data_IF_248068673842
#
_entry.id   IF_248068673842
#
_cell.length_a   1.000
_cell.length_b   1.000
_cell.length_c   1.000
_cell.angle_alpha   90.00
_cell.angle_beta   90.00
_cell.angle_gamma   90.00
#
_symmetry.space_group_name_H-M   'P 1'
#
loop_
_entity.id
_entity.type
_entity.pdbx_description
1 polymer ?
#
# COMPACT_ATOMS: atom_id res chain seq x y z
N UNK A 1 7.58 18.75 -15.78
CA UNK A 1 7.04 18.17 -14.32
C UNK A 1 7.64 16.72 -14.44
N UNK A 2 8.88 16.51 -13.64
CA UNK A 2 9.10 15.05 -13.75
C UNK A 2 8.30 14.24 -13.22
N UNK A 3 7.22 14.67 -12.31
CA UNK A 3 6.36 13.41 -11.58
C UNK A 3 5.06 12.78 -12.47
N UNK A 4 5.68 11.89 -13.18
CA UNK A 4 4.75 10.69 -14.26
C UNK A 4 3.70 9.97 -13.44
N UNK A 5 4.24 9.27 -12.25
CA UNK A 5 3.31 8.61 -11.48
C UNK A 5 1.73 8.99 -11.16
N UNK A 6 1.04 8.26 -11.24
CA UNK A 6 -0.31 8.22 -10.61
C UNK A 6 -0.82 7.42 -9.46
N UNK A 7 -1.86 7.81 -9.45
CA UNK A 7 -2.54 7.31 -7.90
C UNK A 7 -4.07 6.65 -8.50
N UNK A 8 -4.59 5.72 -8.23
CA UNK A 8 -6.07 5.28 -8.79
C UNK A 8 -6.60 4.64 -7.67
N UNK A 9 -8.19 4.68 -7.78
CA UNK A 9 -8.69 3.68 -6.70
C UNK A 9 -8.50 2.25 -6.85
N UNK A 10 -8.26 1.99 -7.90
CA UNK A 10 -7.85 0.12 -8.24
C UNK A 10 -6.45 -0.16 -7.96
N UNK A 11 -5.96 -1.13 -7.11
CA UNK A 11 -4.68 -1.43 -6.97
C UNK A 11 -3.88 -1.84 -7.87
N UNK A 12 -2.21 -1.30 -8.39
CA UNK A 12 -2.04 -1.64 -8.78
C UNK A 12 -1.20 -3.06 -8.87
N UNK A 13 -1.26 -3.36 -7.54
CA UNK A 13 -0.74 -4.64 -6.79
C UNK A 13 -1.46 -5.06 -5.85
N UNK A 14 -2.15 -6.04 -5.00
CA UNK A 14 -2.41 -6.71 -4.29
C UNK A 14 -1.63 -8.09 -3.73
N UNK A 15 -1.31 -7.88 -2.47
CA UNK A 15 -0.09 -9.01 -2.19
C UNK A 15 -1.19 -9.42 -0.81
N UNK A 16 -1.21 -10.66 -0.71
CA UNK A 16 -2.42 -11.76 0.51
C UNK A 16 -1.46 -12.35 1.40
N UNK A 17 -1.62 -12.07 2.71
CA UNK A 17 -0.95 -12.78 3.76
C UNK A 17 -2.37 -13.75 3.62
N UNK A 18 -2.55 -15.29 3.29
CA UNK A 18 -3.33 -15.89 3.69
C UNK A 18 -3.61 -16.95 5.25
N UNK A 19 -3.99 -16.76 6.41
CA UNK A 19 -3.73 -17.37 7.47
C UNK A 19 -5.32 -18.73 7.29
N UNK A 20 -5.86 -18.79 6.67
CA UNK A 20 -6.72 -19.99 6.52
C UNK A 20 -6.20 -20.84 7.45
N UNK A 21 -5.06 -21.73 6.73
CA UNK A 21 -4.54 -22.72 7.30
C UNK A 21 -4.35 -22.15 8.80
N UNK A 22 -4.16 -21.35 9.50
CA UNK A 22 -3.58 -21.41 11.06
C UNK A 22 -5.05 -20.39 11.83
N UNK A 23 -5.93 -20.51 11.06
CA UNK A 23 -7.45 -19.39 11.96
C UNK A 23 -7.94 -19.70 12.89
N UNK A 24 -7.29 -20.85 13.63
CA UNK A 24 -7.57 -21.30 14.97
C UNK A 24 -6.83 -20.96 15.71
N UNK A 25 -5.33 -20.38 15.29
CA UNK A 25 -4.14 -19.86 16.31
C UNK A 25 -4.56 -18.03 16.67
N UNK A 26 -5.59 -17.14 16.89
CA UNK A 26 -5.32 -16.40 17.12
C UNK A 26 -4.48 -15.09 17.66
N UNK A 27 -3.75 -15.85 18.38
CA UNK A 27 -2.62 -15.02 18.86
C UNK A 27 -1.29 -14.96 18.21
N UNK A 28 -1.02 -16.02 17.46
CA UNK A 28 -0.46 -16.32 16.55
C UNK A 28 -0.44 -15.08 15.16
N UNK A 29 -1.78 -15.14 15.17
CA UNK A 29 -1.67 -14.04 13.49
C UNK A 29 -2.15 -12.95 13.97
N UNK A 30 -1.91 -12.42 15.50
CA UNK A 30 -1.45 -11.35 16.35
C UNK A 30 -0.20 -11.01 16.06
N UNK A 31 0.60 -11.94 16.75
CA UNK A 31 2.12 -11.55 16.17
C UNK A 31 2.47 -11.43 14.49
N UNK A 32 1.78 -12.23 14.09
CA UNK A 32 1.77 -11.40 12.66
C UNK A 32 1.40 -9.91 12.06
N UNK A 33 0.49 -9.66 12.27
CA UNK A 33 -0.21 -7.90 12.61
C UNK A 33 0.99 -7.29 13.18
N UNK A 34 1.38 -7.75 14.38
CA UNK A 34 2.66 -6.84 15.07
C UNK A 34 3.43 -6.93 14.27
N UNK A 35 3.82 -7.94 13.60
CA UNK A 35 5.33 -8.06 13.20
C UNK A 35 5.07 -6.84 11.99
N UNK A 36 4.36 -6.91 11.05
CA UNK A 36 3.81 -6.26 9.70
C UNK A 36 3.65 -4.43 10.33
N UNK A 37 3.24 -4.28 11.29
CA UNK A 37 3.17 -3.22 11.75
C UNK A 37 4.48 -2.60 12.20
N UNK A 38 5.54 -3.20 12.92
CA UNK A 38 6.55 -3.01 13.46
C UNK A 38 7.60 -2.70 11.86
N UNK A 39 7.36 -3.73 11.22
CA UNK A 39 8.39 -3.56 9.52
C UNK A 39 8.01 -2.34 9.07
N UNK A 40 6.05 -2.35 8.75
CA UNK A 40 6.25 -1.16 8.28
C UNK A 40 6.36 0.24 8.46
N UNK A 41 6.78 0.43 10.05
CA UNK A 41 7.57 1.79 10.71
C UNK A 41 9.22 1.81 10.39
N UNK A 42 9.46 0.96 10.77
CA UNK A 42 11.00 0.55 11.01
C UNK A 42 11.02 1.42 9.27
N UNK A 43 11.13 0.57 8.17
CA UNK A 43 10.87 0.50 6.64
C UNK A 43 10.78 1.74 6.16
N UNK A 44 9.83 3.25 7.14
CA UNK A 44 9.08 3.98 7.25
C UNK A 44 8.04 3.89 5.66
N UNK A 45 7.27 2.86 5.60
CA UNK A 45 6.79 2.53 4.55
C UNK A 45 5.23 2.60 4.57
N UNK A 46 5.08 2.63 6.10
CA UNK A 46 3.48 2.78 6.46
C UNK A 46 3.55 2.82 7.76
N UNK A 47 2.85 3.69 8.50
CA UNK A 47 2.89 3.87 9.56
C UNK A 47 1.27 4.59 10.26
N UNK A 48 0.65 3.68 11.25
CA UNK A 48 -0.29 4.61 11.33
C UNK A 48 -0.40 5.47 12.71
N UNK A 49 -0.84 7.02 11.74
CA UNK A 49 -0.91 8.08 12.96
C UNK A 49 -1.84 7.97 13.54
N UNK A 50 -2.88 7.47 13.09
CA UNK A 50 -4.65 7.79 13.67
C UNK A 50 -5.69 6.33 13.18
N UNK A 51 -6.47 5.81 14.26
CA UNK A 51 -7.04 4.71 13.92
C UNK A 51 -8.66 5.41 14.53
N UNK A 52 -9.68 5.96 14.22
CA UNK A 52 -10.56 6.20 15.20
C UNK A 52 -11.46 5.27 15.38
N UNK A 53 -11.85 4.11 14.50
CA UNK A 53 -12.52 2.83 14.53
C UNK A 53 -12.13 1.58 15.82
N UNK A 54 -10.62 2.14 16.52
CA UNK A 54 -10.40 1.81 17.70
C UNK A 54 -10.27 3.12 18.79
N UNK A 55 -10.38 4.00 18.16
CA UNK A 55 -9.87 5.38 19.15
C UNK A 55 -8.92 5.15 19.60
N UNK A 56 -7.70 5.05 18.67
CA UNK A 56 -6.04 5.39 18.73
C UNK A 56 -5.77 6.20 18.06
N UNK A 57 -4.54 7.26 18.45
CA UNK A 57 -3.64 8.45 18.27
C UNK A 57 -2.48 8.30 18.86
N UNK A 58 -0.93 8.05 17.33
CA UNK A 58 0.14 7.87 17.59
C UNK A 58 0.70 8.84 19.25
N UNK A 59 0.21 9.71 19.35
CA UNK A 59 0.72 10.65 19.47
C UNK A 59 0.39 10.96 21.33
N UNK A 60 -0.74 10.25 21.09
CA UNK A 60 -1.23 10.12 22.67
C UNK A 60 -1.33 8.36 23.58
N UNK A 61 -1.69 7.69 22.36
CA UNK A 61 -1.13 6.39 22.77
C UNK A 61 0.10 5.58 22.69
N UNK A 62 1.18 6.00 22.42
CA UNK A 62 2.10 5.48 21.93
C UNK A 62 2.35 4.77 20.82
N UNK A 63 2.69 3.18 21.35
CA UNK A 63 2.66 2.05 20.44
C UNK A 63 1.18 1.26 20.06
N UNK A 64 0.87 1.21 18.64
CA UNK A 64 -0.48 0.67 18.09
C UNK A 64 -0.50 -0.98 18.43
N UNK A 65 0.50 -1.55 18.73
CA UNK A 65 0.85 -3.00 19.21
C UNK A 65 0.44 -3.38 20.06
N UNK A 66 0.61 -2.13 21.20
CA UNK A 66 0.38 -1.98 22.68
C UNK A 66 -1.42 -2.10 22.70
N UNK A 67 -2.38 -1.34 22.07
CA UNK A 67 -3.56 -1.06 21.49
C UNK A 67 -3.95 -2.53 21.48
N UNK A 68 -3.79 -2.66 19.84
CA UNK A 68 -4.08 -4.27 19.77
C UNK A 68 -4.11 -5.48 20.50
N UNK A 69 -3.01 -5.37 21.10
CA UNK A 69 -2.85 -6.30 22.29
C UNK A 69 -3.94 -6.36 23.01
N UNK A 70 -3.99 -5.16 23.85
CA UNK A 70 -4.97 -4.73 24.75
C UNK A 70 -6.60 -5.19 24.74
N UNK A 71 -6.74 -4.76 23.24
CA UNK A 71 -7.94 -5.45 23.02
C UNK A 71 -8.46 -6.66 22.65
N UNK A 72 -7.04 -7.29 22.15
CA UNK A 72 -7.17 -8.56 22.21
C UNK A 72 -7.61 -9.69 23.45
N UNK A 73 -6.74 -8.85 24.18
CA UNK A 73 -6.87 -9.96 25.54
C UNK A 73 -8.08 -9.55 26.27
N UNK A 74 -8.51 -8.31 26.29
CA UNK A 74 -9.53 -7.70 26.64
C UNK A 74 -11.08 -8.22 25.76
N UNK A 75 -11.15 -7.90 24.75
CA UNK A 75 -12.41 -7.85 24.22
C UNK A 75 -12.49 -9.56 23.47
N UNK A 76 -11.00 -10.34 23.28
CA UNK A 76 -10.87 -11.07 22.24
C UNK A 76 -11.06 -11.02 20.95
N UNK A 77 -10.79 -9.74 20.44
CA UNK A 77 -10.97 -9.47 19.22
C UNK A 77 -9.75 -9.49 18.28
N UNK A 78 -10.09 -10.13 17.66
CA UNK A 78 -8.65 -10.33 16.42
C UNK A 78 -8.90 -9.27 15.29
N UNK A 79 -8.19 -8.61 15.43
CA UNK A 79 -8.21 -6.99 14.29
C UNK A 79 -6.54 -6.93 13.53
N UNK A 80 -6.95 -7.98 11.73
CA UNK A 80 -6.45 -7.97 11.06
C UNK A 80 -6.74 -6.63 9.98
N UNK A 81 -6.71 -5.55 10.81
CA UNK A 81 -6.42 -4.38 9.90
C UNK A 81 -7.96 -3.77 9.65
N UNK A 82 -8.76 -4.58 9.96
CA UNK A 82 -10.04 -3.89 10.19
C UNK A 82 -10.53 -2.25 11.22
N UNK A 83 -9.73 -2.01 11.92
CA UNK A 83 -9.46 -0.77 11.88
C UNK A 83 -8.77 0.34 11.11
N UNK A 84 -9.08 -0.65 10.05
CA UNK A 84 -7.99 0.54 8.82
C UNK A 84 -9.50 1.14 8.69
N UNK A 85 -11.28 0.88 8.77
CA UNK A 85 -12.01 1.28 8.74
C UNK A 85 -12.24 1.32 7.00
N UNK A 86 -12.76 2.45 6.61
CA UNK A 86 -12.95 2.55 5.06
C UNK A 86 -11.78 2.85 4.14
N UNK A 87 -11.40 1.44 4.34
CA UNK A 87 -10.04 1.35 4.14
C UNK A 87 -9.24 2.30 3.80
N UNK A 88 -8.72 3.49 4.57
CA UNK A 88 -8.20 4.36 4.29
C UNK A 88 -8.43 5.14 3.64
N UNK A 89 -9.75 5.43 3.43
CA UNK A 89 -10.35 6.78 2.57
C UNK A 89 -10.05 7.69 3.03
N UNK A 90 -9.30 8.98 2.70
CA UNK A 90 -8.53 10.53 3.56
C UNK A 90 -10.29 11.31 4.26
N UNK A 91 -9.98 11.60 5.61
CA UNK A 91 -11.38 12.30 5.20
C UNK A 91 -12.64 11.89 6.00
N UNK A 92 -12.49 10.40 5.60
CA UNK A 92 -13.60 9.71 6.57
C UNK A 92 -13.60 9.74 8.06
N UNK A 93 -14.62 9.82 8.72
CA UNK A 93 -15.01 9.53 10.30
C UNK A 93 -14.10 8.74 11.00
N UNK A 94 -14.68 7.47 10.31
CA UNK A 94 -13.77 6.34 10.48
C UNK A 94 -12.35 5.55 10.13
N UNK A 95 -12.60 6.09 9.53
CA UNK A 95 -10.56 5.92 8.44
C UNK A 95 -9.49 6.03 9.04
N UNK A 96 -8.54 5.23 9.34
CA UNK A 96 -7.34 5.18 9.53
C UNK A 96 -6.46 6.23 8.66
N UNK A 97 -5.39 7.18 9.27
CA UNK A 97 -4.62 7.98 8.41
C UNK A 97 -3.12 7.08 8.64
N UNK A 98 -2.67 6.58 7.74
CA UNK A 98 -1.62 6.22 7.81
C UNK A 98 -0.06 7.08 6.56
N UNK A 99 0.90 6.81 6.88
CA UNK A 99 2.09 7.59 5.92
C UNK A 99 3.50 6.62 5.98
N UNK A 100 3.45 7.10 4.27
CA UNK A 100 4.89 6.63 4.05
C UNK A 100 6.14 7.82 3.80
N UNK A 101 7.27 7.79 3.72
CA UNK A 101 8.34 8.22 3.41
C UNK A 101 8.76 7.91 1.81
N UNK A 102 8.58 9.04 0.92
CA UNK A 102 8.38 8.87 -0.36
C UNK A 102 9.12 9.82 -0.72
N UNK A 103 9.73 9.55 -1.89
CA UNK A 103 10.92 10.64 -2.87
C UNK A 103 9.44 11.57 -4.06
N UNK A 104 9.52 12.38 -4.16
CA UNK A 104 8.94 13.10 -5.05
C UNK A 104 9.59 14.22 -5.95
N UNK A 105 9.53 15.01 -7.33
CA UNK A 105 9.73 15.85 -7.34
C UNK A 105 8.76 17.12 -7.17
N UNK A 106 9.23 18.31 -6.55
CA UNK A 106 8.29 19.50 -6.64
C UNK A 106 7.82 20.50 -7.42
N UNK A 107 7.09 21.78 -7.21
CA UNK A 107 6.83 22.40 -8.65
C UNK A 107 8.03 23.19 -9.05
N UNK A 108 8.90 23.33 -8.55
CA UNK A 108 10.61 23.33 -9.19
C UNK A 108 11.62 22.35 -9.43
N UNK A 109 10.66 21.01 -9.90
CA UNK A 109 11.53 20.12 -9.80
C UNK A 109 12.89 19.61 -9.15
N UNK A 110 13.04 20.21 -7.84
CA UNK A 110 13.36 19.78 -7.04
C UNK A 110 13.37 18.41 -6.56
N UNK A 111 13.83 17.25 -6.20
CA UNK A 111 13.91 15.85 -5.64
C UNK A 111 13.65 16.21 -4.27
N UNK A 112 12.45 15.97 -3.97
CA UNK A 112 12.07 16.39 -2.12
C UNK A 112 11.64 14.69 -1.40
N UNK A 113 12.34 14.37 -0.49
CA UNK A 113 12.05 13.06 0.56
C UNK A 113 11.25 13.57 1.54
N UNK A 114 9.61 13.50 1.88
CA UNK A 114 8.95 13.39 3.45
C UNK A 114 7.83 12.23 3.51
N UNK A 115 7.73 12.64 4.41
CA UNK A 115 6.10 11.99 5.09
C UNK A 115 5.30 11.92 4.15
N UNK A 116 4.11 11.54 3.57
CA UNK A 116 3.32 11.19 2.79
C UNK A 116 1.63 10.59 3.54
N UNK A 117 0.78 11.47 3.62
CA UNK A 117 -0.27 10.51 4.08
C UNK A 117 -1.39 10.65 3.17
N UNK A 118 -1.35 11.26 2.29
CA UNK A 118 -2.42 11.31 0.76
C UNK A 118 -1.21 11.56 -0.26
N UNK A 119 -1.31 10.69 -0.89
CA UNK A 119 -0.21 10.53 -2.46
C UNK A 119 -1.11 11.48 -3.49
N UNK A 120 -2.45 10.58 -3.51
CA UNK A 120 -3.23 11.71 -4.25
C UNK A 120 -3.51 13.06 -4.10
N UNK A 121 -3.46 13.91 -3.09
CA UNK A 121 -2.88 15.31 -2.77
C UNK A 121 -2.13 15.63 -3.29
N UNK A 122 -0.87 14.95 -2.74
CA UNK A 122 0.54 15.03 -3.58
C UNK A 122 0.69 15.46 -4.86
N UNK A 123 0.09 14.73 -5.47
CA UNK A 123 -0.17 14.77 -7.24
C UNK A 123 -1.15 15.88 -7.71
N UNK A 124 -1.78 15.94 -7.26
CA UNK A 124 -3.15 17.18 -7.68
C UNK A 124 -2.18 18.16 -7.06
N UNK A 125 -1.39 18.38 -6.16
CA UNK A 125 -0.40 19.82 -5.90
C UNK A 125 0.63 20.04 -6.55
N UNK A 126 1.60 19.22 -7.09
CA UNK A 126 1.88 19.18 -8.12
C UNK A 126 1.52 19.22 -9.64
N UNK A 127 -0.09 19.57 -9.84
CA UNK A 127 -0.41 19.79 -11.65
C UNK A 127 0.41 21.31 -11.91
N UNK A 128 0.28 21.24 -13.19
CA UNK A 128 1.17 22.19 -13.66
C UNK A 128 0.23 23.30 -14.12
N UNK A 129 -1.22 22.44 -14.53
CA UNK A 129 -2.32 23.33 -14.70
C UNK A 129 -3.56 22.72 -14.20
N UNK A 130 -4.27 23.16 -13.52
CA UNK A 130 -5.40 22.25 -12.78
C UNK A 130 -5.96 21.64 -14.55
N UNK A 131 -6.83 20.26 -13.54
CA UNK A 131 -7.69 19.42 -14.28
C UNK A 131 -6.50 18.43 -15.71
N UNK A 132 -5.65 18.73 -15.54
CA UNK A 132 -4.62 18.24 -16.68
C UNK A 132 -4.66 16.51 -16.59
N UNK A 133 -4.22 16.17 -15.07
CA UNK A 133 -4.53 14.67 -15.12
C UNK A 133 -5.74 14.27 -14.40
N UNK A 134 -6.22 13.50 -15.12
CA UNK A 134 -7.82 12.65 -15.31
C UNK A 134 -8.01 12.51 -14.04
N UNK A 135 -9.51 12.84 -13.16
CA UNK A 135 -9.83 12.69 -11.67
C UNK A 135 -9.75 11.46 -10.93
N UNK A 136 -9.52 10.30 -12.03
CA UNK A 136 -9.23 8.84 -11.67
C UNK A 136 -7.67 9.01 -11.25
N UNK A 137 -6.83 9.67 -11.69
CA UNK A 137 -5.42 9.43 -11.44
C UNK A 137 -5.10 10.16 -10.24
N UNK A 138 -5.39 11.06 -9.60
CA UNK A 138 -5.84 11.40 -8.24
C UNK A 138 -6.18 10.71 -7.11
N UNK A 139 -6.02 9.59 -7.17
CA UNK A 139 -7.04 9.35 -6.05
C UNK A 139 -6.90 9.15 -4.44
N UNK A 140 -7.63 9.77 -3.46
CA UNK A 140 -7.00 10.02 -2.54
C UNK A 140 -6.81 8.76 -1.52
N UNK A 141 -5.50 8.35 -1.14
CA UNK A 141 -4.89 7.06 -0.76
C UNK A 141 -3.66 7.25 0.69
N UNK A 142 -3.47 6.85 1.17
CA UNK A 142 -2.05 6.72 1.72
C UNK A 142 -1.41 5.73 0.41
N UNK A 143 0.15 6.06 0.47
CA UNK A 143 1.04 5.12 -0.49
C UNK A 143 0.63 3.74 -0.31
N UNK A 144 0.58 3.23 0.79
CA UNK A 144 0.67 1.67 0.98
C UNK A 144 -1.08 1.50 1.84
N UNK A 145 -1.43 0.69 1.80
CA UNK A 145 -2.69 0.12 2.65
C UNK A 145 -2.83 -1.43 2.68
N UNK A 146 -2.96 -1.44 4.14
CA UNK A 146 -2.92 -3.13 4.18
C UNK A 146 -4.41 -2.73 5.10
N UNK A 147 -5.39 -3.80 4.47
CA UNK A 147 -6.53 -3.68 5.44
C UNK A 147 -6.67 -5.51 5.53
N UNK A 148 -8.29 -5.65 6.46
CA UNK A 148 -8.44 -6.95 6.55
C UNK A 148 -9.67 -6.88 7.08
N UNK A 149 -9.91 -8.36 8.16
CA UNK A 149 -11.67 -7.91 8.97
C UNK A 149 -11.03 -7.82 10.66
N UNK A 150 -11.81 -7.75 10.99
CA UNK A 150 -12.31 -8.14 12.47
C UNK A 150 -12.78 -9.32 12.57
N UNK A 151 -12.60 -9.99 13.93
CA UNK A 151 -12.91 -11.44 14.21
C UNK A 151 -13.19 -11.83 15.77
N UNK A 152 -14.59 -11.44 16.50
CA UNK A 152 -14.92 -11.72 17.60
C UNK A 152 -15.14 -12.93 18.12
N UNK A 153 -14.98 -13.78 17.59
CA UNK A 153 -14.24 -15.30 17.72
C UNK A 153 -13.81 -15.83 16.32
N UNK A 154 -12.26 -16.14 16.35
CA UNK A 154 -11.41 -16.73 14.91
C UNK A 154 -11.70 -18.03 14.99
N UNK A 155 -11.89 -18.61 16.43
CA UNK A 155 -12.03 -20.18 16.14
C UNK A 155 -13.30 -20.71 15.20
N UNK A 156 -14.40 -19.92 15.34
CA UNK A 156 -15.77 -20.10 14.58
C UNK A 156 -15.31 -19.51 13.20
N UNK A 157 -14.24 -18.84 13.11
CA UNK A 157 -14.27 -17.91 11.56
C UNK A 157 -15.40 -16.65 11.40
N UNK A 158 -16.09 -16.43 12.26
CA UNK A 158 -17.43 -15.68 12.11
C UNK A 158 -17.19 -14.00 12.34
N UNK A 159 -16.94 -13.24 11.09
CA UNK A 159 -16.84 -12.17 11.19
C UNK A 159 -17.45 -11.21 11.61
N UNK A 160 -17.27 -9.87 12.50
CA UNK A 160 -18.07 -8.89 13.45
C UNK A 160 -19.19 -8.42 12.37
N UNK A 161 -18.97 -8.39 11.35
CA UNK A 161 -19.90 -7.56 10.39
C UNK A 161 -20.54 -8.98 10.09
N UNK A 162 -21.75 -9.36 9.95
CA UNK A 162 -22.58 -10.04 9.59
C UNK A 162 -22.71 -10.21 7.50
N UNK A 163 -21.82 -9.86 7.11
CA UNK A 163 -21.96 -9.62 5.46
C UNK A 163 -21.69 -10.89 4.68
N UNK A 164 -22.16 -12.05 4.30
CA UNK A 164 -21.38 -12.97 3.47
C UNK A 164 -20.70 -13.25 2.30
N UNK A 165 -19.25 -12.57 2.67
CA UNK A 165 -18.08 -12.50 2.26
C UNK A 165 -17.25 -13.84 2.63
N UNK A 166 -17.13 -14.73 1.85
CA UNK A 166 -16.29 -15.68 1.65
C UNK A 166 -14.90 -15.45 1.86
N UNK A 167 -14.59 -14.18 2.31
CA UNK A 167 -12.73 -14.28 2.15
C UNK A 167 -12.01 -15.17 3.30
N UNK A 168 -10.82 -15.17 2.89
CA UNK A 168 -10.33 -16.05 3.69
C UNK A 168 -9.81 -15.32 5.35
N UNK A 169 -9.38 -15.76 5.98
CA UNK A 169 -9.02 -14.85 6.98
C UNK A 169 -7.70 -14.42 6.53
N UNK A 170 -7.13 -13.20 6.16
CA UNK A 170 -6.22 -12.70 5.48
C UNK A 170 -5.82 -11.35 5.74
N UNK A 171 -4.98 -10.91 5.30
CA UNK A 171 -4.32 -9.08 5.43
C UNK A 171 -4.14 -8.96 3.66
N UNK A 172 -4.25 -7.86 3.62
CA UNK A 172 -4.24 -7.33 1.88
C UNK A 172 -3.28 -6.07 2.49
N UNK A 173 -2.21 -6.29 1.80
CA UNK A 173 -1.40 -5.67 1.46
C UNK A 173 -1.35 -4.97 -0.32
N UNK A 174 -1.61 -3.23 -0.23
CA UNK A 174 -1.89 -2.64 -1.85
C UNK A 174 -1.04 -1.43 -1.93
N UNK A 175 -0.66 -1.51 -3.18
CA UNK A 175 -0.18 0.23 -4.01
C UNK A 175 -1.07 0.70 -4.75
N UNK A 176 -1.37 1.69 -5.02
CA UNK A 176 -2.51 2.20 -5.39
C UNK A 176 -1.84 2.84 -6.63
N UNK A 177 -0.07 3.69 -6.40
CA UNK A 177 0.51 4.15 -7.51
C UNK A 177 1.58 3.49 -8.14
N UNK A 178 1.77 3.71 -9.40
CA UNK A 178 2.89 3.25 -9.70
C UNK A 178 4.38 3.86 -9.53
N UNK A 179 3.67 4.35 -8.60
CA UNK A 179 5.64 5.40 -8.11
C UNK A 179 6.07 4.31 -7.75
N UNK A 180 6.32 2.95 -7.26
CA UNK A 180 6.87 2.30 -6.78
C UNK A 180 7.68 1.38 -7.86
N UNK A 181 7.39 1.74 -9.14
CA UNK A 181 7.58 0.81 -10.31
C UNK A 181 8.86 1.83 -10.81
N UNK A 182 10.10 1.06 -11.21
CA UNK A 182 11.03 1.68 -12.47
C UNK A 182 10.16 2.70 -13.60
N UNK A 183 9.47 1.95 -14.37
CA UNK A 183 8.97 2.15 -15.41
C UNK A 183 7.50 2.34 -15.43
N UNK A 184 7.04 3.61 -15.50
CA UNK A 184 5.86 3.98 -15.62
C UNK A 184 4.68 4.47 -16.87
N UNK A 185 3.69 4.07 -17.11
CA UNK A 185 2.92 4.74 -18.70
C UNK A 185 2.97 6.22 -18.67
N UNK A 186 3.22 6.80 -17.18
CA UNK A 186 3.12 8.57 -17.50
C UNK A 186 1.67 9.11 -17.63
N UNK A 187 0.72 8.18 -16.98
CA UNK A 187 -0.67 8.48 -17.56
C UNK A 187 -1.02 9.94 -16.94
N UNK A 188 -0.43 10.64 -15.94
CA UNK A 188 0.00 11.89 -15.91
C UNK A 188 0.23 13.32 -16.65
N UNK A 189 1.31 12.50 -17.55
CA UNK A 189 1.85 13.54 -18.60
C UNK A 189 0.85 13.71 -19.85
N UNK A 190 1.11 14.45 -20.57
CA UNK A 190 0.50 15.30 -21.53
C UNK A 190 0.66 14.55 -22.77
N UNK A 191 1.52 13.75 -23.07
CA UNK A 191 2.09 12.88 -24.43
C UNK A 191 1.67 11.52 -24.18
N UNK A 192 1.31 10.82 -23.13
CA UNK A 192 0.61 9.75 -22.45
C UNK A 192 -0.38 9.19 -23.65
N UNK A 193 -0.12 7.74 -23.89
CA UNK A 193 -0.53 7.40 -25.03
C UNK A 193 -0.85 5.65 -24.74
N UNK A 194 -0.87 5.41 -23.57
CA UNK A 194 -1.01 4.24 -22.63
C UNK A 194 -0.43 3.28 -23.79
N UNK A 195 1.08 3.21 -24.55
CA UNK A 195 1.79 2.92 -25.00
C UNK A 195 3.33 2.57 -24.82
N UNK A 196 3.28 3.86 -24.30
CA UNK A 196 5.19 3.97 -24.41
C UNK A 196 5.18 4.14 -22.42
N UNK A 197 6.57 3.77 -21.94
CA UNK A 197 6.85 3.56 -20.62
C UNK A 197 7.97 4.56 -20.50
N UNK A 198 7.51 5.76 -19.66
CA UNK A 198 8.64 6.77 -18.75
C UNK A 198 9.15 6.41 -17.88
N UNK A 199 10.67 6.91 -17.80
CA UNK A 199 11.50 6.46 -16.54
C UNK A 199 11.63 6.82 -15.34
N UNK A 200 10.99 5.90 -14.52
CA UNK A 200 10.86 6.50 -13.23
C UNK A 200 11.58 5.97 -11.94
N UNK A 201 12.80 5.57 -12.37
CA UNK A 201 13.97 5.14 -11.99
C UNK A 201 14.42 5.59 -10.40
N UNK A 202 14.72 7.15 -10.66
CA UNK A 202 15.32 7.83 -10.48
C UNK A 202 14.48 8.21 -8.82
N UNK A 203 12.92 8.14 -9.08
CA UNK A 203 12.44 7.61 -7.96
C UNK A 203 12.15 6.59 -7.19
N UNK A 204 12.04 5.05 -7.61
CA UNK A 204 11.81 4.02 -7.32
C UNK A 204 13.01 3.61 -6.42
N UNK A 205 14.13 3.79 -7.22
CA UNK A 205 15.40 3.24 -6.77
C UNK A 205 15.45 3.98 -5.08
N UNK A 206 14.94 4.91 -4.62
CA UNK A 206 14.74 5.80 -3.35
C UNK A 206 13.93 5.08 -1.96
N UNK A 207 12.52 4.34 -3.37
CA UNK A 207 11.41 3.97 -1.66
C UNK A 207 11.03 2.88 -2.35
N UNK A 208 11.65 2.40 -3.53
CA UNK A 208 10.97 0.98 -3.59
C UNK A 208 11.66 0.03 -2.92
N UNK A 209 13.60 0.14 -2.58
CA UNK A 209 14.00 -1.12 -2.13
C UNK A 209 13.38 -0.72 -0.34
N UNK A 210 13.32 -0.19 0.31
CA UNK A 210 12.04 -0.15 1.36
C UNK A 210 10.59 -0.97 1.48
N UNK A 211 10.05 -0.43 0.40
CA UNK A 211 8.63 -1.51 0.18
C UNK A 211 8.85 -2.76 -0.05
N UNK A 212 10.37 -3.78 -0.54
CA UNK A 212 10.76 -5.18 -0.98
C UNK A 212 11.26 -4.94 0.36
N UNK A 213 12.00 -4.50 1.56
CA UNK A 213 12.48 -4.86 2.64
C UNK A 213 11.11 -5.00 3.37
N UNK A 214 9.96 -4.20 3.57
CA UNK A 214 8.77 -4.33 4.28
C UNK A 214 8.13 -5.48 3.73
N UNK A 215 7.83 -5.94 2.63
CA UNK A 215 7.19 -6.97 2.07
C UNK A 215 7.91 -8.40 2.46
N UNK A 216 8.78 -8.54 1.85
CA UNK A 216 9.95 -9.49 2.46
C UNK A 216 9.59 -10.09 3.80
N UNK A 217 9.91 -9.22 4.46
CA UNK A 217 9.88 -9.37 6.09
C UNK A 217 8.31 -9.64 6.68
N UNK A 218 7.06 -9.05 5.88
CA UNK A 218 5.71 -9.45 5.69
C UNK A 218 5.50 -11.04 5.29
N UNK A 219 6.20 -11.22 4.30
CA UNK A 219 6.41 -12.98 3.92
C UNK A 219 6.34 -13.67 4.98
N UNK A 220 7.40 -13.02 5.50
CA UNK A 220 8.51 -14.20 6.34
C UNK A 220 7.37 -14.14 7.60
N UNK A 221 7.34 -13.27 8.27
CA UNK A 221 5.89 -13.36 9.54
C UNK A 221 5.12 -14.02 8.93
N UNK A 222 4.35 -14.11 8.05
CA UNK A 222 3.12 -14.95 7.51
C UNK A 222 3.47 -16.49 7.31
N UNK A 223 4.74 -16.67 6.73
CA UNK A 223 5.07 -18.25 6.70
C UNK A 223 5.50 -18.13 8.01
N UNK A 224 6.30 -17.64 8.84
CA UNK A 224 6.91 -18.21 9.90
C UNK A 224 5.18 -19.01 11.21
N UNK A 225 4.32 -18.42 11.01
CA UNK A 225 2.78 -18.64 11.46
C UNK A 225 2.07 -19.53 10.90
N UNK A 226 2.52 -20.18 10.16
CA UNK A 226 1.91 -20.89 9.26
C UNK A 226 0.97 -20.74 7.89
N UNK A 227 0.87 -19.43 7.75
CA UNK A 227 0.41 -18.73 6.93
C UNK A 227 0.74 -18.71 5.22
N UNK A 228 0.46 -18.04 4.45
CA UNK A 228 1.25 -17.96 3.17
C UNK A 228 1.30 -16.47 2.60
N UNK A 229 1.97 -16.30 2.05
CA UNK A 229 2.22 -14.88 0.97
C UNK A 229 2.57 -14.92 -0.27
N UNK A 230 1.70 -13.95 -0.97
CA UNK A 230 2.12 -13.55 -2.19
C UNK A 230 1.38 -13.21 -2.98
N UNK A 231 1.84 -12.35 -4.81
CA UNK A 231 0.77 -12.12 -5.13
C UNK A 231 -1.01 -12.04 -5.52
N UNK A 232 -1.88 -11.52 -5.29
CA UNK A 232 -3.32 -11.86 -5.33
C UNK A 232 -3.64 -11.60 -6.92
N UNK A 233 -3.72 -12.53 -7.68
CA UNK A 233 -4.33 -12.37 -9.19
C UNK A 233 -5.39 -11.26 -9.30
N UNK A 234 -6.49 -11.70 -8.15
CA UNK A 234 -7.53 -11.44 -8.58
C UNK A 234 -8.22 -9.47 -8.29
N UNK A 235 -6.87 -9.02 -7.48
CA UNK A 235 -7.20 -7.84 -7.33
C UNK A 235 -5.86 -7.39 -7.76
N UNK A 236 -4.67 -8.08 -8.46
CA UNK A 236 -3.56 -6.99 -9.24
C UNK A 236 -3.67 -6.54 -10.69
N UNK A 237 -3.26 -5.90 -11.03
CA UNK A 237 -3.62 -5.72 -12.44
C UNK A 237 -3.02 -6.38 -13.45
N UNK A 238 -2.95 -6.82 -14.19
CA UNK A 238 -2.79 -7.96 -15.38
C UNK A 238 -1.38 -7.60 -15.81
N UNK A 239 -1.16 -6.31 -16.18
CA UNK A 239 0.31 -5.91 -16.59
C UNK A 239 1.39 -5.71 -15.14
N UNK A 240 1.15 -5.47 -14.20
CA UNK A 240 1.47 -5.49 -13.10
C UNK A 240 2.10 -6.55 -12.26
N UNK A 241 1.39 -7.99 -12.68
CA UNK A 241 1.90 -8.83 -12.15
C UNK A 241 3.32 -8.96 -13.13
N UNK A 242 3.45 -8.59 -13.97
CA UNK A 242 4.99 -8.84 -14.59
C UNK A 242 6.13 -8.44 -14.07
N UNK A 243 6.19 -7.46 -12.90
CA UNK A 243 6.71 -6.07 -12.35
C UNK A 243 6.94 -6.91 -10.68
N UNK A 244 6.28 -7.86 -10.42
CA UNK A 244 6.71 -8.22 -9.70
C UNK A 244 6.77 -9.66 -9.10
N UNK A 245 7.36 -10.33 -7.59
CA UNK A 245 7.35 -11.30 -7.48
C UNK A 245 6.20 -11.17 -5.93
N UNK A 246 6.09 -12.26 -5.18
CA UNK A 246 5.58 -12.76 -4.16
C UNK A 246 5.57 -12.07 -2.93
N UNK A 247 6.96 -11.85 -3.19
CA UNK A 247 7.59 -10.09 -1.78
C UNK A 247 8.37 -9.53 -1.95
N UNK A 248 8.31 -8.47 -3.55
CA UNK A 248 8.92 -7.41 -4.04
C UNK A 248 8.34 -6.72 -5.82
N UNK A 249 8.35 -6.31 -5.74
CA UNK A 249 8.47 -5.47 -7.25
C UNK A 249 10.16 -5.34 -7.58
N UNK A 250 9.91 -5.97 -8.89
CA UNK A 250 11.39 -5.89 -9.61
C UNK A 250 12.07 -4.97 -10.35
N UNK A 251 12.89 -4.15 -9.57
CA UNK A 251 13.24 -2.94 -9.50
C UNK A 251 14.24 -3.06 -11.11
N UNK A 252 15.13 -3.95 -11.35
CA UNK A 252 16.07 -4.02 -12.23
C UNK A 252 15.16 -4.62 -13.67
N UNK A 253 13.43 -4.76 -13.73
CA UNK A 253 12.68 -4.88 -14.70
C UNK A 253 12.80 -3.68 -15.85
N UNK A 254 12.96 -4.63 -16.69
CA UNK A 254 13.34 -3.63 -18.58
C UNK A 254 11.92 -3.79 -19.49
N UNK A 255 11.55 -2.68 -19.89
CA UNK A 255 10.03 -2.66 -20.97
C UNK A 255 10.80 -4.37 -22.23
N UNK A 256 9.91 -4.50 -22.73
CA UNK A 256 10.20 -4.32 -23.65
C UNK A 256 10.72 -3.80 -24.99
N UNK A 257 11.23 -4.32 -25.54
CA UNK A 257 11.62 -3.66 -26.74
C UNK A 257 10.79 -3.27 -28.12
N UNK A 258 10.78 -1.61 -28.30
CA UNK A 258 9.63 -1.18 -28.43
C UNK A 258 8.75 0.06 -27.66
N UNK A 259 8.25 -0.34 -26.88
CA UNK A 259 7.90 -0.13 -25.91
C UNK A 259 8.25 1.26 -25.16
N UNK A 260 9.76 1.61 -25.46
CA UNK A 260 10.61 2.13 -25.26
C UNK A 260 10.96 3.32 -26.26
N UNK A 261 10.79 4.87 -26.98
CA UNK A 261 11.15 5.37 -27.88
C UNK A 261 12.38 6.56 -27.29
N UNK A 262 13.05 5.80 -27.75
CA UNK A 262 14.59 7.17 -27.40
C UNK A 262 13.91 8.52 -26.45
N UNK A 263 12.92 8.95 -27.47
CA UNK A 263 12.00 10.46 -27.21
C UNK A 263 11.94 10.02 -25.83
N UNK A 264 11.36 9.18 -25.29
CA UNK A 264 10.56 8.93 -23.95
C UNK A 264 11.64 9.75 -22.37
N UNK A 265 12.79 9.08 -22.73
CA UNK A 265 13.96 9.64 -21.81
C UNK A 265 14.06 11.06 -22.10
N UNK A 266 13.57 11.84 -22.79
CA UNK A 266 13.77 13.64 -22.90
C UNK A 266 12.55 14.27 -22.98
N UNK A 267 11.39 13.88 -22.23
CA UNK A 267 10.43 14.26 -22.28
C UNK A 267 10.09 15.39 -20.93
N UNK A 268 10.51 16.55 -21.84
CA UNK A 268 10.11 17.58 -20.66
C UNK A 268 8.31 17.67 -21.14
N UNK A 269 8.07 18.21 -19.51
CA UNK A 269 6.20 18.86 -19.70
C UNK A 269 5.93 19.77 -20.70
#
# INVERSE_FOLDING_TARGET
MKNLWIQTEHAFVTWIADFTAVARQPATILEFVQAALGSGAAHRVFDVVEAPAISYRRDRDGALHDVLTRLFERERVLDLFGFTGSAMIPGHPQSSTAEATLCHYDREDHLVERAIHDLGAVLASLEPVPDVIPDGFMTHYPPVRITGRRYADVREGIPVDNRPYPLPVAVLVRIHSDIWFPWVYGSAHPDCDHRRMFDNRELATRHTPRLNAFLGEVAAAARRIGGSFGVWPDDTGTRAAHWVTDDSVLLDWLPPAGVMPPEALDAEW
#
